data_IF_549638673611
#
_entry.id   IF_549638673611
#
_cell.length_a   1.000
_cell.length_b   1.000
_cell.length_c   1.000
_cell.angle_alpha   90.00
_cell.angle_beta   90.00
_cell.angle_gamma   90.00
#
_symmetry.space_group_name_H-M   'P 1'
#
loop_
_entity.id
_entity.type
_entity.pdbx_description
1 polymer ?
#
# COMPACT_ATOMS: atom_id res chain seq x y z
N UNK A 1 -4.25 -20.75 -4.06
CA UNK A 1 -3.85 -19.60 -4.58
C UNK A 1 -4.00 -18.62 -3.37
N UNK A 2 -3.36 -17.79 -3.09
CA UNK A 2 -3.51 -16.75 -1.71
C UNK A 2 -4.17 -15.89 -2.22
N UNK A 3 -4.98 -15.45 -0.60
CA UNK A 3 -6.03 -14.48 -0.91
C UNK A 3 -6.28 -13.16 -1.32
N UNK A 4 -4.83 -12.71 -0.37
CA UNK A 4 -4.92 -11.35 -0.42
C UNK A 4 -3.69 -10.64 -1.08
N UNK A 5 -3.16 -9.59 -1.68
CA UNK A 5 -1.94 -9.17 -1.91
C UNK A 5 -1.98 -7.67 -0.73
N UNK A 6 -0.92 -7.53 -0.49
CA UNK A 6 -0.35 -6.12 0.69
C UNK A 6 0.65 -5.41 0.00
N UNK A 7 0.14 -3.94 -0.65
CA UNK A 7 1.54 -3.17 -1.25
C UNK A 7 2.27 -2.96 -0.26
N UNK A 8 3.37 -3.39 -0.17
CA UNK A 8 4.73 -2.98 0.34
C UNK A 8 5.58 -2.18 -0.32
N UNK A 9 5.28 -1.45 -1.36
CA UNK A 9 5.60 0.02 -2.03
C UNK A 9 6.43 0.59 -1.22
N UNK A 10 5.96 1.29 -0.02
CA UNK A 10 6.00 2.68 0.85
C UNK A 10 7.39 1.83 1.88
N UNK A 11 6.71 0.46 2.58
CA UNK A 11 8.38 0.09 3.41
C UNK A 11 8.98 -0.26 2.93
N UNK A 12 9.48 -0.98 1.51
CA UNK A 12 10.54 -1.04 0.65
C UNK A 12 10.85 -0.05 0.56
N UNK A 13 10.77 1.14 -0.06
CA UNK A 13 11.32 2.31 0.14
C UNK A 13 11.72 3.12 1.23
N UNK A 14 11.37 3.25 1.92
CA UNK A 14 11.19 3.71 3.29
C UNK A 14 12.65 2.72 3.99
N UNK A 15 12.91 1.63 3.72
CA UNK A 15 13.81 0.66 4.41
C UNK A 15 14.65 0.85 3.83
N UNK A 16 14.88 0.89 2.56
CA UNK A 16 15.80 0.76 1.25
C UNK A 16 16.54 2.45 1.67
N UNK A 17 16.26 3.24 1.96
CA UNK A 17 16.26 4.95 2.38
C UNK A 17 17.01 4.91 3.87
N UNK A 18 16.74 3.40 4.55
CA UNK A 18 17.32 3.41 6.13
C UNK A 18 16.53 4.40 6.87
N UNK A 19 15.22 4.38 7.07
CA UNK A 19 14.40 5.27 7.77
C UNK A 19 13.64 4.48 8.62
N UNK A 20 13.53 5.29 10.00
CA UNK A 20 13.16 4.38 11.09
C UNK A 20 11.58 4.35 10.35
N UNK A 21 10.94 3.38 10.92
CA UNK A 21 9.04 3.17 10.84
C UNK A 21 8.43 4.41 11.36
N UNK A 22 7.65 4.80 10.84
CA UNK A 22 6.30 5.81 11.49
C UNK A 22 5.24 4.97 11.81
N UNK A 23 4.55 5.30 12.45
CA UNK A 23 2.96 4.95 12.70
C UNK A 23 2.14 3.92 11.80
N UNK A 24 2.54 4.66 10.25
CA UNK A 24 1.79 4.02 9.06
C UNK A 24 2.63 2.51 8.68
N UNK A 25 3.73 2.88 9.21
CA UNK A 25 4.78 1.86 8.63
C UNK A 25 4.71 0.43 9.72
N UNK A 26 4.20 0.87 11.21
CA UNK A 26 4.03 -0.35 12.06
C UNK A 26 2.90 -0.98 11.71
N UNK A 27 1.69 -0.18 11.57
CA UNK A 27 0.78 -0.56 10.92
C UNK A 27 0.80 -1.73 9.86
N UNK A 28 1.59 -1.11 8.51
CA UNK A 28 1.64 -2.09 7.46
C UNK A 28 2.54 -3.11 7.85
N UNK A 29 3.69 -3.00 8.54
CA UNK A 29 4.60 -4.40 9.50
C UNK A 29 3.64 -5.19 10.01
N UNK A 30 2.64 -4.68 10.32
CA UNK A 30 1.82 -5.72 11.45
C UNK A 30 1.15 -6.87 10.72
N UNK A 31 0.23 -5.79 9.61
CA UNK A 31 -0.19 -6.63 8.15
C UNK A 31 0.53 -7.44 7.34
N UNK A 32 1.48 -7.37 6.87
CA UNK A 32 2.65 -8.44 7.02
C UNK A 32 3.16 -9.30 7.92
N UNK A 33 2.86 -9.35 8.54
CA UNK A 33 3.29 -10.25 10.07
C UNK A 33 2.38 -11.13 9.92
N UNK A 34 0.86 -10.76 10.13
CA UNK A 34 -0.44 -11.92 10.25
C UNK A 34 -0.54 -12.13 9.29
N UNK A 35 -0.61 -11.56 8.21
CA UNK A 35 -1.70 -11.80 6.98
C UNK A 35 -0.39 -12.33 5.82
N UNK A 36 1.29 -12.19 6.09
CA UNK A 36 2.06 -12.78 5.47
C UNK A 36 2.21 -14.26 4.99
N UNK A 37 1.50 -15.10 5.64
CA UNK A 37 1.02 -16.93 5.12
C UNK A 37 0.15 -16.85 3.94
N UNK A 38 -0.71 -15.92 3.79
CA UNK A 38 -1.84 -15.80 3.47
C UNK A 38 -2.06 -15.29 2.16
N UNK A 39 -0.91 -14.22 2.08
CA UNK A 39 -0.87 -12.75 1.18
C UNK A 39 0.33 -13.00 0.09
N UNK A 40 0.43 -12.41 -1.28
CA UNK A 40 1.64 -12.35 -1.82
C UNK A 40 1.77 -10.66 -1.98
N UNK A 41 3.14 -10.32 -1.95
CA UNK A 41 3.37 -8.59 -1.92
C UNK A 41 3.34 -8.35 -3.20
N UNK A 42 2.76 -6.73 -3.32
CA UNK A 42 2.35 -6.20 -4.43
C UNK A 42 3.67 -5.07 -4.41
N UNK A 43 4.69 -4.79 -5.27
CA UNK A 43 5.76 -3.88 -5.59
C UNK A 43 5.13 -2.74 -6.46
N UNK A 44 4.98 -1.43 -6.30
CA UNK A 44 4.81 -0.24 -7.39
C UNK A 44 6.27 -0.11 -7.79
N UNK A 45 7.21 -0.21 -9.45
CA UNK A 45 8.13 0.31 -9.52
C UNK A 45 7.83 0.97 -11.06
N UNK A 46 8.48 1.91 -10.94
CA UNK A 46 8.56 2.72 -12.55
C UNK A 46 7.00 2.61 -13.03
N UNK A 47 6.05 2.53 -12.55
CA UNK A 47 4.35 2.57 -12.89
C UNK A 47 4.17 1.17 -13.11
N UNK A 48 4.65 -0.21 -13.16
CA UNK A 48 3.91 -1.36 -12.81
C UNK A 48 3.68 -1.79 -11.41
N UNK A 49 2.68 -2.80 -11.72
CA UNK A 49 2.71 -3.77 -10.55
C UNK A 49 3.20 -4.47 -10.82
N UNK A 50 3.92 -5.14 -9.76
CA UNK A 50 4.93 -6.22 -9.79
C UNK A 50 4.45 -6.89 -8.49
N UNK A 51 3.72 -8.11 -8.71
CA UNK A 51 3.38 -9.12 -7.60
C UNK A 51 4.43 -10.32 -7.55
N UNK A 52 5.11 -10.36 -6.03
CA UNK A 52 5.91 -11.35 -6.03
C UNK A 52 5.37 -12.47 -6.34
N UNK A 53 5.95 -13.61 -6.10
CA UNK A 53 5.92 -14.82 -6.18
C UNK A 53 5.75 -15.16 -4.81
N UNK A 54 4.69 -16.39 -4.22
CA UNK A 54 4.55 -16.90 -2.80
C UNK A 54 5.47 -16.83 -2.09
N UNK A 55 7.41 -17.74 -2.40
CA UNK A 55 8.18 -17.83 -2.14
C UNK A 55 8.83 -16.51 -1.65
N UNK A 56 8.89 -15.89 -2.39
CA UNK A 56 9.75 -14.08 -2.68
C UNK A 56 8.89 -12.99 -1.74
N UNK A 57 7.29 -13.02 -2.10
CA UNK A 57 6.99 -12.66 -0.65
C UNK A 57 6.78 -13.33 0.51
N UNK A 58 7.02 -14.21 0.85
CA UNK A 58 7.53 -14.64 2.38
C UNK A 58 8.76 -13.98 2.81
N UNK A 59 10.14 -14.58 1.43
CA UNK A 59 10.91 -13.56 1.79
C UNK A 59 11.42 -12.17 2.02
N UNK A 60 10.13 -11.58 1.25
CA UNK A 60 9.79 -9.73 1.61
C UNK A 60 9.56 -9.44 2.91
N UNK A 61 8.01 -10.23 3.12
CA UNK A 61 7.97 -9.91 4.67
C UNK A 61 8.85 -10.16 5.18
N UNK A 62 9.59 -11.67 5.65
CA UNK A 62 10.62 -11.94 6.91
C UNK A 62 11.53 -10.41 6.75
N UNK A 63 12.15 -10.18 5.77
CA UNK A 63 13.49 -9.22 5.40
C UNK A 63 12.74 -7.85 5.66
N UNK A 64 12.11 -7.42 5.66
CA UNK A 64 10.63 -6.15 6.05
C UNK A 64 10.42 -6.68 7.79
N UNK A 65 10.60 -7.42 8.53
CA UNK A 65 10.20 -7.30 10.07
C UNK A 65 11.45 -7.55 10.26
N UNK A 66 12.78 -8.07 9.55
CA UNK A 66 13.59 -8.12 10.53
C UNK A 66 15.08 -7.77 9.00
N UNK A 67 14.84 -6.67 8.43
CA UNK A 67 16.12 -6.18 7.95
C UNK A 67 17.15 -6.38 8.30
N UNK A 68 18.09 -6.34 7.12
CA UNK A 68 19.65 -7.02 7.55
C UNK A 68 20.60 -5.99 6.62
N UNK A 69 22.26 -6.35 6.45
CA UNK A 69 22.75 -5.76 5.93
C UNK A 69 22.28 -5.57 4.19
N UNK A 70 22.08 -7.16 3.78
CA UNK A 70 22.09 -7.04 2.51
C UNK A 70 20.37 -7.22 1.77
N UNK A 71 19.31 -6.49 2.35
CA UNK A 71 18.13 -6.46 2.46
C UNK A 71 17.83 -5.60 1.44
N UNK A 72 18.71 -4.50 0.57
CA UNK A 72 18.88 -3.33 -0.79
C UNK A 72 19.03 -4.70 -1.82
N UNK A 73 20.27 -5.70 -1.34
CA UNK A 73 20.89 -6.46 -2.47
C UNK A 73 19.55 -7.41 -2.59
N UNK A 74 19.28 -7.79 -1.59
CA UNK A 74 18.05 -9.20 -1.71
C UNK A 74 16.64 -8.59 -2.15
N UNK A 75 16.07 -7.44 -1.87
CA UNK A 75 14.83 -6.64 -2.94
C UNK A 75 14.80 -6.42 -4.20
N UNK A 76 16.20 -5.82 -4.69
CA UNK A 76 16.72 -5.59 -5.95
C UNK A 76 16.44 -7.27 -6.58
N UNK A 77 16.65 -7.77 -6.29
CA UNK A 77 17.30 -9.20 -7.17
C UNK A 77 15.77 -9.48 -6.90
N UNK A 78 14.80 -9.99 -6.09
CA UNK A 78 13.37 -10.13 -6.07
C UNK A 78 12.44 -9.53 -6.94
N UNK A 79 12.69 -8.00 -7.06
CA UNK A 79 11.51 -7.34 -7.79
C UNK A 79 11.98 -7.51 -9.19
N UNK A 80 13.34 -7.33 -9.47
CA UNK A 80 14.08 -7.59 -10.78
C UNK A 80 13.71 -9.01 -11.66
N UNK A 81 13.58 -9.85 -10.91
CA UNK A 81 13.20 -11.55 -11.40
C UNK A 81 11.68 -11.36 -11.69
N UNK A 82 11.14 -10.47 -10.47
CA UNK A 82 9.11 -10.50 -10.87
C UNK A 82 8.53 -9.77 -11.80
N UNK A 83 9.96 -8.43 -12.14
CA UNK A 83 9.40 -7.61 -13.28
C UNK A 83 8.97 -8.27 -14.36
N UNK A 84 10.21 -9.02 -15.07
CA UNK A 84 9.74 -9.73 -16.41
C UNK A 84 8.95 -10.69 -16.56
N UNK A 85 7.97 -11.08 -15.23
CA UNK A 85 6.78 -12.01 -15.24
C UNK A 85 5.66 -10.89 -15.16
N UNK A 86 5.77 -9.79 -14.58
CA UNK A 86 5.00 -8.61 -14.56
C UNK A 86 4.58 -7.92 -15.79
N UNK A 87 5.33 -7.94 -17.01
CA UNK A 87 5.16 -7.19 -17.92
C UNK A 87 3.47 -7.56 -18.74
N UNK A 88 2.67 -6.61 -18.63
CA UNK A 88 1.08 -7.12 -19.48
C UNK A 88 0.56 -7.98 -18.25
N UNK A 89 0.93 -8.18 -17.18
CA UNK A 89 -0.01 -9.26 -15.95
C UNK A 89 -1.52 -8.44 -15.62
N UNK A 90 -2.34 -9.11 -15.80
CA UNK A 90 -3.49 -8.33 -15.13
C UNK A 90 -4.07 -9.14 -13.99
N UNK A 91 -4.69 -8.62 -12.84
CA UNK A 91 -4.91 -9.47 -11.83
C UNK A 91 -6.75 -9.23 -12.09
N UNK A 92 -6.55 -10.59 -12.82
CA UNK A 92 -8.44 -10.79 -13.55
C UNK A 92 -8.54 -11.77 -12.56
N UNK A 93 -8.52 -12.28 -10.62
CA UNK A 93 -9.18 -13.39 -9.87
C UNK A 93 -9.60 -12.28 -8.91
N UNK A 94 -10.55 -12.32 -8.45
CA UNK A 94 -11.12 -10.96 -7.39
C UNK A 94 -10.17 -11.96 -6.13
N UNK A 95 -9.71 -10.79 -5.22
CA UNK A 95 -8.40 -10.71 -4.55
C UNK A 95 -8.51 -10.01 -3.56
N UNK A 96 -8.57 -9.60 -2.17
CA UNK A 96 -8.22 -8.55 -1.66
C UNK A 96 -7.02 -7.94 -1.46
N UNK A 97 -6.87 -6.52 -1.65
CA UNK A 97 -5.59 -5.50 -2.03
C UNK A 97 -5.85 -4.99 -0.83
N UNK A 98 -5.00 -4.80 0.13
CA UNK A 98 -4.14 -4.39 1.43
C UNK A 98 -3.66 -2.91 0.68
N UNK A 99 -3.49 -1.55 0.97
CA UNK A 99 -2.35 -0.60 0.77
C UNK A 99 -2.76 0.16 2.11
N UNK A 100 -2.14 0.15 3.45
CA UNK A 100 -2.14 1.05 4.50
C UNK A 100 -1.61 1.42 4.40
N UNK A 101 -0.52 1.74 3.66
CA UNK A 101 0.45 3.10 3.37
C UNK A 101 0.06 4.14 2.70
N UNK A 102 -1.14 4.11 1.95
CA UNK A 102 -1.17 5.44 0.90
C UNK A 102 -0.17 5.13 -0.06
N UNK A 103 0.46 4.64 -0.24
CA UNK A 103 1.60 4.81 -1.26
C UNK A 103 0.57 5.00 -2.69
N UNK A 104 1.09 6.10 -3.36
CA UNK A 104 0.32 6.37 -4.89
C UNK A 104 -0.93 6.31 -5.26
N UNK A 105 -1.90 6.44 -3.90
CA UNK A 105 -3.36 6.64 -4.40
C UNK A 105 -3.56 8.13 -4.36
N UNK A 106 -2.44 9.33 -4.59
CA UNK A 106 -2.72 10.43 -4.96
C UNK A 106 -2.47 10.55 -6.78
N UNK A 107 -2.52 9.10 -7.22
CA UNK A 107 -1.82 9.29 -8.91
C UNK A 107 -2.74 8.07 -9.45
N UNK A 108 -3.51 9.59 -10.49
CA UNK A 108 -4.35 8.62 -11.42
C UNK A 108 -4.13 7.76 -11.93
N UNK A 109 -3.17 7.15 -12.18
CA UNK A 109 -2.53 5.37 -12.99
C UNK A 109 -2.86 4.62 -11.64
N UNK A 110 -3.08 4.87 -10.51
CA UNK A 110 -3.57 3.57 -9.63
C UNK A 110 -4.96 3.66 -9.72
N UNK A 111 -6.02 4.50 -9.80
CA UNK A 111 -7.68 4.51 -9.78
C UNK A 111 -7.79 3.74 -10.79
N UNK A 112 -6.87 4.35 -11.61
CA UNK A 112 -7.24 3.83 -13.29
C UNK A 112 -6.76 2.11 -13.49
N UNK A 113 -5.73 1.90 -12.77
CA UNK A 113 -5.07 0.31 -12.85
C UNK A 113 -6.00 -0.67 -11.72
N UNK A 114 -6.52 0.03 -11.06
CA UNK A 114 -7.69 -0.57 -9.82
C UNK A 114 -9.35 -0.90 -10.60
N UNK A 115 -9.45 0.30 -11.49
CA UNK A 115 -10.84 -0.16 -12.18
C UNK A 115 -10.54 -1.15 -13.36
N UNK A 116 -9.39 -1.46 -14.14
CA UNK A 116 -8.86 -2.93 -14.70
C UNK A 116 -8.70 -3.81 -14.22
N UNK A 117 -8.95 -3.83 -12.65
CA UNK A 117 -8.72 -5.08 -11.89
C UNK A 117 -9.79 -5.68 -11.96
N UNK A 118 -9.60 -6.64 -11.46
CA UNK A 118 -10.92 -7.34 -10.02
C UNK A 118 -10.79 -7.14 -9.01
N UNK A 119 -9.39 -6.86 -8.39
CA UNK A 119 -9.16 -6.47 -7.03
C UNK A 119 -9.78 -5.68 -6.26
N UNK A 120 -10.26 -6.04 -4.40
CA UNK A 120 -11.09 -5.70 -3.80
C UNK A 120 -10.38 -4.79 -2.51
N UNK A 121 -10.00 -3.42 -3.42
CA UNK A 121 -9.08 -2.75 -2.65
C UNK A 121 -9.64 -2.40 -1.26
N UNK A 122 -8.58 -2.80 -0.33
CA UNK A 122 -9.25 -2.45 1.80
C UNK A 122 -8.24 -1.48 1.86
N UNK A 123 -8.79 -0.40 1.93
CA UNK A 123 -7.54 1.06 2.33
C UNK A 123 -7.90 0.95 3.86
N UNK A 124 -6.77 1.45 4.69
CA UNK A 124 -6.46 1.63 5.91
C UNK A 124 -6.23 3.38 5.93
N UNK A 125 -6.80 3.70 6.22
CA UNK A 125 -7.14 5.04 6.64
C UNK A 125 -6.40 5.43 8.30
N UNK A 126 -5.38 6.57 8.23
CA UNK A 126 -5.09 6.92 9.67
C UNK A 126 -5.29 8.08 10.36
N UNK A 127 -5.76 8.75 9.26
CA UNK A 127 -5.94 10.43 10.06
C UNK A 127 -6.36 11.16 8.67
N UNK A 128 -7.21 11.95 8.92
CA UNK A 128 -7.52 13.01 7.76
C UNK A 128 -6.84 14.50 8.43
N UNK A 129 -5.91 14.43 9.46
CA UNK A 129 -5.11 15.65 10.06
C UNK A 129 -4.50 16.35 8.61
N UNK A 130 -4.28 16.08 7.21
CA UNK A 130 -3.93 16.72 6.55
C UNK A 130 -4.36 17.55 5.35
N UNK A 131 -5.99 17.62 5.71
CA UNK A 131 -6.94 18.07 5.15
C UNK A 131 -7.44 18.98 6.52
N UNK A 132 -7.57 18.67 7.75
CA UNK A 132 -8.41 19.40 8.62
C UNK A 132 -7.41 19.85 9.36
N UNK A 133 -6.44 20.03 9.64
CA UNK A 133 -5.16 20.51 10.35
C UNK A 133 -4.03 20.80 9.29
N UNK A 134 -4.23 21.58 8.32
CA UNK A 134 -2.66 21.72 7.52
C UNK A 134 -2.14 22.29 7.54
N UNK A 135 -2.18 23.33 8.69
CA UNK A 135 -1.08 24.44 9.39
C UNK A 135 0.07 23.07 10.34
N UNK A 136 -0.34 21.76 10.33
CA UNK A 136 0.97 20.85 11.11
C UNK A 136 1.22 20.19 9.96
N UNK A 137 1.30 20.23 8.62
CA UNK A 137 1.72 19.71 7.46
C UNK A 137 2.50 20.20 6.62
N UNK A 138 3.43 19.65 5.90
CA UNK A 138 4.21 20.40 4.83
C UNK A 138 3.63 21.09 3.44
N UNK A 139 3.90 22.39 3.10
CA UNK A 139 3.20 22.79 1.26
C UNK A 139 2.82 21.33 1.05
N UNK A 140 1.42 21.66 0.67
CA UNK A 140 0.72 20.87 -0.68
C UNK A 140 0.49 19.29 0.00
N UNK A 141 0.84 18.76 0.65
CA UNK A 141 0.42 17.88 1.44
C UNK A 141 -1.40 17.79 1.77
N UNK A 142 -1.96 18.68 1.81
CA UNK A 142 -3.55 18.58 1.96
C UNK A 142 -4.19 18.44 0.67
N UNK A 143 -3.89 19.13 -0.54
CA UNK A 143 -3.90 18.81 -1.73
C UNK A 143 -3.82 17.85 -2.22
N UNK A 144 -2.45 16.82 -1.75
CA UNK A 144 -2.30 15.46 -2.53
C UNK A 144 -3.13 14.45 -1.99
N UNK A 145 -3.65 14.93 -0.10
CA UNK A 145 -4.50 13.84 0.78
C UNK A 145 -5.62 14.18 0.29
N UNK A 146 -6.63 14.79 -0.51
CA UNK A 146 -7.35 15.10 -0.61
C UNK A 146 -8.06 14.07 -1.87
N UNK A 147 -6.97 13.96 -2.52
CA UNK A 147 -6.75 13.15 -4.06
C UNK A 147 -6.69 11.73 -3.28
N UNK A 148 -6.13 11.49 -2.35
CA UNK A 148 -5.41 10.53 -1.84
C UNK A 148 -7.38 9.80 -1.18
N UNK A 149 -7.93 10.29 -0.46
CA UNK A 149 -9.21 10.48 -0.14
C UNK A 149 -10.21 9.74 -0.78
N UNK A 150 -10.35 11.08 -1.97
CA UNK A 150 -11.57 10.62 -2.98
C UNK A 150 -10.72 9.31 -3.46
N UNK A 151 -9.48 8.98 -4.13
CA UNK A 151 -9.37 7.29 -4.14
C UNK A 151 -9.88 6.69 -3.17
N UNK A 152 -9.57 6.60 -2.39
CA UNK A 152 -10.25 5.55 -1.36
C UNK A 152 -11.75 5.01 -1.46
N UNK A 153 -12.65 6.62 -1.29
CA UNK A 153 -14.28 6.67 -1.10
C UNK A 153 -14.25 6.13 -2.54
N UNK A 154 -13.62 6.54 -3.39
CA UNK A 154 -14.09 6.11 -4.90
C UNK A 154 -13.86 4.98 -5.44
N UNK A 155 -12.70 3.91 -5.10
CA UNK A 155 -12.30 2.81 -5.34
C UNK A 155 -12.32 1.95 -4.48
N UNK A 156 -12.40 2.29 -3.50
CA UNK A 156 -12.56 1.65 -1.97
C UNK A 156 -13.48 -0.07 -1.75
N UNK A 157 -12.93 -0.98 -2.21
CA UNK A 157 -14.15 -1.99 -1.48
C UNK A 157 -14.27 -2.20 -0.17
N UNK A 158 -13.40 -1.63 0.48
CA UNK A 158 -13.33 -1.45 1.90
C UNK A 158 -12.39 -0.49 2.24
N UNK A 159 -13.26 0.56 3.74
CA UNK A 159 -12.19 0.98 4.54
C UNK A 159 -11.93 0.71 5.81
N UNK A 160 -10.89 0.92 6.50
CA UNK A 160 -10.45 0.55 7.79
C UNK A 160 -10.07 1.82 8.12
N UNK A 161 -10.34 1.93 9.37
CA UNK A 161 -10.01 3.18 10.05
C UNK A 161 -9.44 2.68 11.57
N UNK A 162 -8.02 3.63 11.86
CA UNK A 162 -7.32 3.51 13.32
C UNK A 162 -8.52 3.61 14.48
N UNK A 163 -9.32 4.40 13.95
CA UNK A 163 -10.35 5.07 15.20
C UNK A 163 -11.57 4.93 14.57
N UNK A 164 -12.83 5.19 15.48
CA UNK A 164 -13.91 5.71 15.38
C UNK A 164 -13.95 6.85 14.19
N UNK A 165 -13.60 7.71 15.31
CA UNK A 165 -13.46 9.08 15.35
C UNK A 165 -12.43 9.37 14.24
N UNK A 166 -11.33 8.63 13.33
CA UNK A 166 -10.87 8.86 12.13
C UNK A 166 -12.27 8.46 11.02
N UNK A 167 -12.82 7.56 11.68
CA UNK A 167 -14.30 6.96 10.53
C UNK A 167 -15.17 8.40 10.21
N UNK A 168 -15.26 8.60 11.64
CA UNK A 168 -16.73 9.96 11.60
C UNK A 168 -15.81 10.65 10.39
N UNK A 169 -15.18 11.51 10.78
CA UNK A 169 -14.30 12.11 9.98
C UNK A 169 -13.97 12.30 8.22
N UNK A 170 -13.84 10.66 7.87
CA UNK A 170 -13.64 10.40 7.05
C UNK A 170 -15.26 10.22 6.14
N UNK A 171 -16.39 10.00 6.59
CA UNK A 171 -17.80 10.01 6.65
C UNK A 171 -17.80 11.66 6.28
N UNK A 172 -17.66 12.61 7.20
CA UNK A 172 -18.41 13.71 7.23
C UNK A 172 -17.21 14.39 5.79
N UNK A 173 -15.58 14.26 5.24
CA UNK A 173 -15.25 14.47 4.44
C UNK A 173 -15.83 14.20 2.84
N UNK A 174 -16.79 12.57 2.78
CA UNK A 174 -17.28 11.91 1.87
C UNK A 174 -19.12 12.99 1.54
N UNK A 175 -19.51 13.21 2.76
CA UNK A 175 -20.40 13.92 2.46
C UNK A 175 -20.66 15.62 2.13
N UNK A 176 -19.16 16.32 2.28
CA UNK A 176 -19.02 17.39 1.63
C UNK A 176 -18.82 18.02 0.22
#
# INVERSE_FOLDING_TARGET
>A
MREALIDVTRLLDRTMQGRLPTGVDRVSLEYARHFGERATALVRFAGQWIELSPNDSERTFEALLSPSASFNQLIRRLVARAATQSIGRRFSAPRFLFNTGHSGLEQAQYARRLQHSRLRPMFFVHDLIPITHPEYCRPGECGKHRLRMNTVLEHGHGVIANSVQTLDELVAYGEA
#
